data_IF_994288474974
#
_entry.id   IF_994288474974
#
_cell.length_a   1.000
_cell.length_b   1.000
_cell.length_c   1.000
_cell.angle_alpha   90.00
_cell.angle_beta   90.00
_cell.angle_gamma   90.00
#
_symmetry.space_group_name_H-M   'P 1'
#
loop_
_entity.id
_entity.type
_entity.pdbx_description
1 polymer ?
#
# COMPACT_ATOMS: atom_id res chain seq x y z
N UNK A 1 -63.66 -54.20 67.04
CA UNK A 1 -61.90 -54.44 67.38
C UNK A 1 -61.47 -53.70 66.41
N UNK A 2 -60.71 -52.68 66.56
CA UNK A 2 -59.53 -51.89 66.09
C UNK A 2 -58.27 -51.87 65.37
N UNK A 3 -58.27 -50.94 64.05
CA UNK A 3 -57.28 -50.45 64.75
C UNK A 3 -57.02 -49.35 63.00
N UNK A 4 -56.83 -48.07 63.98
CA UNK A 4 -56.73 -47.16 63.12
C UNK A 4 -55.26 -46.77 62.13
N UNK A 5 -54.89 -46.39 61.46
CA UNK A 5 -54.00 -46.28 60.40
C UNK A 5 -54.03 -44.84 60.25
N UNK A 6 -52.90 -43.94 60.81
CA UNK A 6 -52.93 -42.75 60.30
C UNK A 6 -52.01 -42.50 58.75
N UNK A 7 -52.57 -41.57 58.38
CA UNK A 7 -51.07 -41.17 56.87
C UNK A 7 -50.81 -39.90 57.30
N UNK A 8 -49.51 -40.19 57.57
CA UNK A 8 -48.95 -38.63 57.21
C UNK A 8 -48.75 -38.41 55.96
N UNK A 9 -49.33 -37.23 55.73
CA UNK A 9 -48.62 -36.43 54.63
C UNK A 9 -47.30 -35.48 54.56
N UNK A 10 -46.32 -36.14 53.37
CA UNK A 10 -45.81 -35.39 53.13
C UNK A 10 -45.48 -34.58 51.87
N UNK A 11 -45.54 -33.26 52.53
CA UNK A 11 -45.42 -31.64 51.59
C UNK A 11 -43.92 -31.95 50.93
N UNK A 12 -44.08 -32.15 49.62
CA UNK A 12 -42.48 -31.97 48.78
C UNK A 12 -42.78 -30.46 48.29
N UNK A 13 -41.78 -29.82 48.93
CA UNK A 13 -41.50 -28.32 48.24
C UNK A 13 -40.13 -28.69 47.68
N UNK A 14 -40.67 -28.38 46.29
CA UNK A 14 -39.88 -28.70 44.88
C UNK A 14 -39.24 -27.16 44.89
N UNK A 15 -38.19 -27.31 45.30
CA UNK A 15 -36.92 -25.87 45.22
C UNK A 15 -36.78 -25.87 43.72
N UNK A 16 -37.44 -24.79 43.16
CA UNK A 16 -37.59 -24.36 41.79
C UNK A 16 -35.45 -23.51 41.91
N UNK A 17 -34.91 -24.17 41.15
CA UNK A 17 -33.44 -23.45 41.13
C UNK A 17 -33.46 -22.92 39.54
N UNK A 18 -33.82 -21.45 39.85
CA UNK A 18 -33.79 -21.03 38.47
C UNK A 18 -32.69 -20.34 38.00
N UNK A 19 -31.81 -21.30 37.46
CA UNK A 19 -30.50 -21.10 36.54
C UNK A 19 -30.42 -19.76 36.30
N UNK A 20 -29.91 -18.67 36.82
CA UNK A 20 -29.21 -17.79 36.39
C UNK A 20 -28.35 -18.07 35.55
N UNK A 21 -28.51 -18.63 34.28
CA UNK A 21 -27.60 -18.39 33.22
C UNK A 21 -26.87 -17.16 33.24
N UNK A 22 -25.75 -17.23 33.65
CA UNK A 22 -24.54 -15.51 33.16
C UNK A 22 -24.46 -15.68 32.10
N UNK A 23 -25.13 -14.79 31.15
CA UNK A 23 -24.60 -14.62 30.05
C UNK A 23 -23.73 -13.78 30.44
N UNK A 24 -22.17 -14.81 30.62
CA UNK A 24 -20.94 -14.35 30.02
C UNK A 24 -20.71 -13.28 28.68
N UNK A 25 -21.02 -12.49 28.64
CA UNK A 25 -20.81 -11.31 27.36
C UNK A 25 -19.59 -11.71 26.93
N UNK A 26 -19.31 -12.80 25.38
CA UNK A 26 -18.28 -13.50 25.07
C UNK A 26 -17.83 -11.54 24.66
N UNK A 27 -17.22 -11.32 25.34
CA UNK A 27 -15.78 -9.99 24.80
C UNK A 27 -16.04 -10.28 23.49
N UNK A 28 -16.24 -9.75 22.72
CA UNK A 28 -15.70 -10.23 20.81
C UNK A 28 -14.40 -10.66 20.80
N UNK A 29 -13.63 -10.79 20.66
CA UNK A 29 -12.42 -11.13 20.37
C UNK A 29 -11.84 -10.02 19.82
N UNK A 30 -10.76 -9.28 20.10
CA UNK A 30 -10.45 -8.25 19.54
C UNK A 30 -8.97 -8.12 18.97
N UNK A 31 -8.52 -7.47 17.58
CA UNK A 31 -7.92 -8.19 16.85
C UNK A 31 -6.40 -6.84 16.98
N UNK A 32 -5.55 -7.00 17.13
CA UNK A 32 -4.42 -5.77 17.00
C UNK A 32 -3.91 -6.09 15.72
N UNK A 33 -4.34 -4.81 15.36
CA UNK A 33 -3.57 -5.06 12.86
C UNK A 33 -2.78 -3.93 13.14
N UNK A 34 -1.26 -4.31 12.28
CA UNK A 34 -0.46 -3.00 12.68
C UNK A 34 -0.35 -2.56 11.13
N UNK A 35 -0.50 -2.25 10.14
CA UNK A 35 0.23 -1.09 9.14
C UNK A 35 1.60 -0.34 9.57
N UNK A 36 2.51 -1.11 8.87
CA UNK A 36 3.86 -1.06 8.37
C UNK A 36 3.90 -0.38 7.27
N UNK A 37 4.29 1.13 7.14
CA UNK A 37 5.17 1.50 6.33
C UNK A 37 6.29 2.12 6.07
N UNK A 38 6.98 2.55 4.47
CA UNK A 38 8.04 2.37 3.99
C UNK A 38 8.37 3.66 4.67
N UNK A 39 8.19 4.91 5.09
CA UNK A 39 8.71 5.85 6.17
C UNK A 39 7.62 6.43 6.53
N UNK A 40 7.50 7.34 7.42
CA UNK A 40 6.11 7.84 8.36
C UNK A 40 6.59 9.39 7.61
N UNK A 41 5.41 10.43 7.31
CA UNK A 41 5.76 12.00 6.70
C UNK A 41 5.20 11.82 5.63
N UNK A 42 5.46 10.62 4.70
CA UNK A 42 5.04 10.56 3.53
C UNK A 42 3.28 10.44 2.91
N UNK A 43 2.92 11.67 2.07
CA UNK A 43 1.88 11.54 1.76
C UNK A 43 0.62 10.25 1.40
N UNK A 44 1.66 9.87 0.74
CA UNK A 44 0.95 8.44 0.18
C UNK A 44 0.47 7.84 1.14
N UNK A 45 1.34 7.59 2.31
CA UNK A 45 0.73 6.51 3.28
C UNK A 45 0.20 7.23 4.71
N UNK A 46 0.55 8.35 4.77
CA UNK A 46 -0.73 9.18 5.52
C UNK A 46 -2.45 8.86 4.91
N UNK A 47 -2.14 9.05 4.02
CA UNK A 47 -3.52 8.90 3.06
C UNK A 47 -3.90 7.13 3.33
N UNK A 48 -3.31 6.68 3.01
CA UNK A 48 -3.16 5.01 3.61
C UNK A 48 -3.57 4.83 5.30
N UNK A 49 -3.06 5.23 6.13
CA UNK A 49 -3.24 5.66 7.05
C UNK A 49 -4.98 5.42 7.35
N UNK A 50 -5.49 6.80 6.55
CA UNK A 50 -6.77 7.14 6.64
C UNK A 50 -7.65 6.22 6.49
N UNK A 51 -7.62 5.38 5.66
CA UNK A 51 -7.91 4.30 5.17
C UNK A 51 -8.05 2.57 5.91
N UNK A 52 -6.93 3.15 6.76
CA UNK A 52 -6.61 1.74 7.55
C UNK A 52 -7.87 2.01 9.30
N UNK A 53 -7.57 3.09 9.15
CA UNK A 53 -8.24 3.52 10.62
C UNK A 53 -9.83 3.45 10.37
N UNK A 54 -10.36 3.87 8.89
CA UNK A 54 -11.77 3.32 8.74
C UNK A 54 -12.12 2.02 8.25
N UNK A 55 -11.15 1.40 8.16
CA UNK A 55 -11.06 -0.23 7.65
C UNK A 55 -11.69 -0.72 9.52
N UNK A 56 -10.71 -0.37 10.02
CA UNK A 56 -11.03 -0.78 11.96
C UNK A 56 -11.79 -0.27 11.81
N UNK A 57 -12.58 0.89 12.13
CA UNK A 57 -13.58 1.28 12.74
C UNK A 57 -14.65 0.35 12.06
N UNK A 58 -15.02 0.26 10.54
CA UNK A 58 -15.80 -0.58 10.11
C UNK A 58 -16.18 -1.78 10.88
N UNK A 59 -14.72 -2.59 11.24
CA UNK A 59 -14.97 -3.90 11.85
C UNK A 59 -14.98 -4.22 13.23
N UNK A 60 -15.02 -2.85 13.75
CA UNK A 60 -15.56 -2.87 15.10
C UNK A 60 -15.01 -3.94 15.91
N UNK A 61 -14.25 -4.31 15.84
CA UNK A 61 -12.93 -5.21 16.75
C UNK A 61 -11.68 -4.97 16.37
N UNK A 62 -11.06 -4.14 15.91
CA UNK A 62 -9.77 -4.31 15.76
C UNK A 62 -9.35 -2.91 16.33
N UNK A 63 -8.21 -3.00 16.47
CA UNK A 63 -7.03 -1.87 17.44
C UNK A 63 -5.82 -1.72 16.29
N UNK A 64 -6.37 -0.73 15.85
CA UNK A 64 -5.83 -0.47 14.22
C UNK A 64 -4.01 0.42 15.03
N UNK A 65 -2.82 0.16 14.95
CA UNK A 65 -2.04 0.06 14.77
C UNK A 65 -0.83 1.05 13.31
N UNK A 66 -0.93 1.78 13.15
CA UNK A 66 -0.30 2.87 12.12
C UNK A 66 1.63 3.04 13.07
N UNK A 67 2.04 2.40 11.85
CA UNK A 67 3.38 2.82 12.39
C UNK A 67 4.88 2.45 11.36
N UNK A 68 5.74 3.44 11.17
CA UNK A 68 6.88 2.92 10.14
C UNK A 68 8.38 3.77 10.78
N UNK A 69 9.60 3.17 10.02
CA UNK A 69 10.34 4.18 10.45
C UNK A 69 10.40 5.37 9.46
N UNK A 70 11.12 6.49 10.39
CA UNK A 70 11.51 8.12 9.44
C UNK A 70 11.82 8.25 8.37
N UNK A 71 13.15 7.14 7.79
CA UNK A 71 13.46 6.81 6.57
C UNK A 71 13.18 5.65 5.96
N UNK A 72 13.06 5.59 4.48
CA UNK A 72 12.81 4.11 4.26
C UNK A 72 14.51 3.08 4.04
N UNK A 73 14.43 2.69 4.92
CA UNK A 73 15.11 1.80 5.36
C UNK A 73 14.61 0.42 5.61
N UNK A 74 15.24 -1.08 5.45
CA UNK A 74 14.72 -2.06 5.54
C UNK A 74 15.18 -2.52 7.13
N UNK A 75 16.12 -2.17 8.09
CA UNK A 75 16.81 -2.15 9.00
C UNK A 75 15.49 -1.34 10.13
N UNK A 76 15.38 -0.14 9.43
CA UNK A 76 14.38 1.12 10.50
C UNK A 76 12.79 -0.48 10.57
N UNK A 77 12.92 -0.69 9.10
CA UNK A 77 11.34 -1.31 9.59
C UNK A 77 11.71 -2.91 10.44
N UNK A 78 12.79 -3.75 10.53
CA UNK A 78 12.89 -4.51 11.10
C UNK A 78 12.67 -4.86 12.80
N UNK A 79 13.54 -3.43 12.99
CA UNK A 79 13.20 -2.30 14.57
C UNK A 79 11.90 -2.71 14.92
N UNK A 80 10.93 -2.13 13.66
CA UNK A 80 9.21 -1.68 13.82
C UNK A 80 8.46 -3.16 14.14
N UNK A 81 8.78 -4.07 13.48
CA UNK A 81 8.45 -5.68 12.92
C UNK A 81 8.64 -6.02 14.62
N UNK A 82 10.25 -5.87 15.06
CA UNK A 82 10.60 -6.48 16.56
C UNK A 82 9.66 -6.00 17.75
N UNK A 83 9.74 -4.63 17.57
CA UNK A 83 8.45 -3.82 18.41
C UNK A 83 6.75 -4.37 18.59
N UNK A 84 6.72 -4.89 17.41
CA UNK A 84 5.13 -5.40 16.96
C UNK A 84 5.18 -6.35 17.25
N UNK A 85 6.30 -7.50 17.00
CA UNK A 85 6.19 -8.49 17.94
C UNK A 85 6.30 -9.33 19.43
N UNK A 86 6.90 -7.89 19.86
CA UNK A 86 6.77 -7.62 21.31
C UNK A 86 5.61 -7.43 21.75
N UNK A 87 4.67 -7.12 21.08
CA UNK A 87 3.24 -5.90 21.62
C UNK A 87 1.97 -7.47 21.08
N UNK A 88 2.45 -8.44 20.51
CA UNK A 88 2.22 -9.79 20.27
C UNK A 88 0.76 -9.17 19.42
N UNK A 89 0.91 -8.33 18.20
CA UNK A 89 -0.10 -7.83 17.66
C UNK A 89 -0.99 -9.55 16.64
N UNK A 90 -2.23 -9.12 16.65
CA UNK A 90 -2.66 -10.56 15.25
C UNK A 90 -2.21 -10.44 14.14
N UNK A 91 -1.57 -9.33 13.38
CA UNK A 91 -1.48 -8.90 12.03
C UNK A 91 -0.36 -8.00 11.65
N UNK A 92 0.36 -8.02 10.33
CA UNK A 92 0.92 -7.38 10.27
C UNK A 92 0.57 -6.91 8.94
N UNK A 93 0.33 -5.74 8.37
CA UNK A 93 0.23 -5.70 6.97
C UNK A 93 1.56 -4.78 6.81
N UNK A 94 2.43 -4.67 5.59
CA UNK A 94 3.72 -4.15 5.44
C UNK A 94 3.95 -3.75 4.15
N UNK A 95 4.06 -2.74 3.70
CA UNK A 95 4.43 -1.99 2.51
C UNK A 95 6.14 -1.57 2.61
N UNK A 96 6.77 -3.16 2.12
CA UNK A 96 8.09 -3.34 2.14
C UNK A 96 9.24 -2.45 1.53
N UNK A 97 10.46 -1.65 2.41
CA UNK A 97 11.37 -1.29 2.10
C UNK A 97 12.51 -2.26 0.90
N UNK A 98 12.55 -3.40 1.48
CA UNK A 98 13.13 -3.75 0.73
C UNK A 98 12.59 -5.67 0.88
N UNK A 99 12.38 -6.74 -0.15
CA UNK A 99 11.45 -7.76 -0.87
C UNK A 99 12.54 -8.72 0.43
N UNK A 100 13.74 -8.84 0.19
CA UNK A 100 14.28 -10.30 0.97
C UNK A 100 14.66 -9.57 2.09
N UNK A 101 15.01 -8.83 2.71
CA UNK A 101 15.91 -8.22 4.25
C UNK A 101 14.66 -8.42 5.06
N UNK A 102 13.39 -8.60 4.96
CA UNK A 102 12.03 -8.74 5.91
C UNK A 102 11.52 -10.33 5.72
N UNK A 103 12.46 -10.83 5.07
CA UNK A 103 12.03 -12.51 5.13
C UNK A 103 11.96 -12.92 6.35
N UNK A 104 12.96 -12.69 7.05
CA UNK A 104 14.12 -13.66 8.65
C UNK A 104 13.00 -12.96 9.80
N UNK A 105 12.90 -11.67 9.54
CA UNK A 105 11.65 -11.20 10.58
C UNK A 105 10.37 -11.58 10.60
N UNK A 106 9.97 -11.24 9.31
CA UNK A 106 8.46 -12.15 8.93
C UNK A 106 8.29 -13.39 9.48
N UNK A 107 9.03 -14.45 8.98
CA UNK A 107 9.32 -16.04 9.76
C UNK A 107 9.07 -16.17 11.00
N UNK A 108 10.16 -15.31 11.67
CA UNK A 108 9.70 -15.07 13.13
C UNK A 108 8.73 -14.69 13.87
N UNK A 109 7.79 -13.32 13.36
CA UNK A 109 6.67 -13.01 13.38
C UNK A 109 5.58 -14.14 13.06
N UNK A 110 5.69 -14.95 12.14
CA UNK A 110 4.62 -15.84 11.85
C UNK A 110 4.72 -17.19 13.15
N UNK A 111 5.78 -17.57 13.30
CA UNK A 111 6.23 -18.78 14.14
C UNK A 111 5.41 -18.35 16.02
N UNK A 112 5.48 -16.98 16.04
CA UNK A 112 4.20 -16.35 17.19
C UNK A 112 3.26 -16.49 16.69
N UNK A 113 2.72 -16.98 15.85
CA UNK A 113 1.21 -16.83 15.50
C UNK A 113 0.63 -15.16 14.75
N UNK A 114 2.12 -14.38 14.98
CA UNK A 114 1.17 -13.52 13.83
C UNK A 114 1.48 -13.86 12.81
N UNK A 115 0.33 -13.12 11.94
CA UNK A 115 0.08 -12.97 10.49
C UNK A 115 0.66 -12.00 9.64
N UNK A 116 1.59 -12.24 8.83
CA UNK A 116 2.74 -11.18 7.98
C UNK A 116 1.61 -11.51 6.38
N UNK A 117 1.21 -10.07 6.28
CA UNK A 117 0.76 -10.04 4.57
C UNK A 117 1.60 -8.23 3.82
N UNK A 118 1.78 -8.41 2.72
CA UNK A 118 2.42 -7.08 2.30
C UNK A 118 1.32 -6.32 1.68
N UNK A 119 1.39 -5.32 1.08
CA UNK A 119 0.88 -4.29 -0.03
C UNK A 119 1.15 -3.16 -0.30
N UNK A 120 1.35 -2.48 -1.49
CA UNK A 120 1.93 -1.92 -2.02
C UNK A 120 3.39 -2.69 -2.65
N UNK A 121 4.03 -2.25 -2.09
CA UNK A 121 5.53 -3.32 -2.22
C UNK A 121 5.41 -3.84 -1.04
N UNK A 122 5.62 -5.31 -1.91
CA UNK A 122 5.94 -6.74 -1.47
C UNK A 122 7.26 -7.38 -0.92
N UNK A 123 7.14 -7.96 0.40
CA UNK A 123 7.99 -9.24 0.84
C UNK A 123 7.86 -10.31 -0.45
N UNK A 124 9.13 -10.59 -0.17
CA UNK A 124 9.62 -12.11 -1.06
C UNK A 124 8.31 -13.26 -0.39
N UNK A 125 7.56 -14.27 -1.41
CA UNK A 125 6.58 -14.87 -1.30
C UNK A 125 7.17 -15.78 0.13
N UNK A 126 8.18 -15.87 0.40
CA UNK A 126 8.83 -16.83 1.70
C UNK A 126 8.35 -16.26 2.97
N UNK A 127 8.22 -14.95 2.79
CA UNK A 127 7.74 -14.09 3.74
C UNK A 127 6.44 -13.61 4.58
N UNK A 128 5.41 -13.90 3.26
CA UNK A 128 4.36 -13.48 3.47
C UNK A 128 3.29 -14.71 3.32
N UNK A 129 2.21 -14.19 4.04
CA UNK A 129 0.94 -15.03 3.23
C UNK A 129 0.38 -14.56 2.31
N UNK A 130 -0.16 -12.90 1.74
CA UNK A 130 -0.42 -12.34 0.67
C UNK A 130 0.42 -11.32 0.19
N UNK A 131 0.23 -10.78 -0.84
CA UNK A 131 0.63 -9.21 -1.70
C UNK A 131 -0.78 -8.94 -1.94
N UNK A 132 -1.64 -7.55 -1.40
CA UNK A 132 -1.97 -7.01 -2.49
C UNK A 132 -0.75 -5.90 -3.11
N UNK A 133 -1.20 -6.07 -4.65
CA UNK A 133 -0.63 -4.48 -5.30
C UNK A 133 -1.87 -3.89 -5.46
N UNK A 134 -1.22 -2.78 -5.12
CA UNK A 134 -2.22 -1.00 -5.52
C UNK A 134 -2.85 -1.63 -6.96
N UNK A 135 -2.51 -2.10 -8.38
CA UNK A 135 -3.08 -2.26 -9.92
C UNK A 135 -1.69 -3.37 -10.20
N UNK A 136 -2.45 -3.92 -11.60
CA UNK A 136 -1.49 -4.75 -12.24
C UNK A 136 -0.32 -4.26 -12.60
N UNK A 137 1.18 -4.81 -12.08
CA UNK A 137 2.18 -4.66 -12.50
C UNK A 137 2.69 -4.07 -13.65
N UNK A 138 2.28 -4.71 -14.65
CA UNK A 138 2.46 -4.63 -16.27
C UNK A 138 2.00 -3.07 -16.79
N UNK A 139 0.15 -2.90 -15.93
CA UNK A 139 -0.31 -1.79 -16.67
C UNK A 139 0.16 -0.71 -16.29
N UNK A 140 0.80 -0.86 -14.82
CA UNK A 140 1.68 0.90 -14.12
C UNK A 140 2.79 1.15 -15.14
N UNK A 141 3.32 0.00 -15.64
CA UNK A 141 4.40 0.73 -15.94
C UNK A 141 4.33 0.70 -17.56
N UNK A 142 3.37 0.32 -18.52
CA UNK A 142 2.81 0.78 -19.67
C UNK A 142 2.46 2.26 -19.61
N UNK A 143 1.39 2.41 -18.60
CA UNK A 143 0.56 3.57 -18.21
C UNK A 143 1.83 5.01 -17.91
N UNK A 144 2.91 4.51 -17.49
CA UNK A 144 3.87 5.55 -17.21
C UNK A 144 4.61 5.87 -18.45
N UNK A 145 4.73 5.14 -19.34
CA UNK A 145 5.45 5.10 -20.73
C UNK A 145 4.32 5.80 -21.93
N UNK A 146 3.26 5.79 -21.44
CA UNK A 146 1.83 6.18 -22.60
C UNK A 146 1.96 7.77 -22.21
N UNK A 147 1.74 7.77 -20.91
CA UNK A 147 1.95 9.34 -20.44
C UNK A 147 3.11 10.27 -20.93
N UNK A 148 4.25 9.99 -20.82
CA UNK A 148 5.31 10.99 -21.16
C UNK A 148 5.56 10.81 -22.92
N UNK A 149 4.89 9.40 -23.00
CA UNK A 149 5.58 9.60 -24.72
C UNK A 149 4.25 10.71 -25.34
N UNK A 150 2.70 10.81 -24.62
CA UNK A 150 1.60 11.87 -25.27
C UNK A 150 2.42 12.75 -25.39
N UNK A 151 2.71 12.99 -24.14
CA UNK A 151 3.29 14.50 -24.22
C UNK A 151 4.56 14.75 -24.41
N UNK A 152 5.43 13.98 -25.21
CA UNK A 152 6.78 14.66 -26.01
C UNK A 152 6.20 14.13 -27.31
N UNK A 153 5.08 13.75 -27.60
CA UNK A 153 4.65 13.55 -29.11
C UNK A 153 5.45 12.17 -29.72
N UNK A 154 5.78 11.11 -28.78
CA UNK A 154 6.35 9.74 -28.77
C UNK A 154 7.43 9.79 -29.23
N UNK A 155 8.44 11.19 -28.54
CA UNK A 155 10.01 11.12 -29.24
C UNK A 155 11.02 11.99 -28.24
N UNK A 156 11.78 11.66 -28.23
CA UNK A 156 12.60 12.39 -26.92
C UNK A 156 13.72 11.59 -26.09
N UNK A 157 14.77 11.97 -25.12
CA UNK A 157 15.05 11.46 -24.07
C UNK A 157 14.49 11.42 -22.67
N UNK A 158 14.10 10.16 -22.12
CA UNK A 158 13.53 10.17 -21.11
C UNK A 158 14.55 9.41 -19.96
N UNK A 159 14.15 9.83 -18.42
CA UNK A 159 15.20 8.75 -17.49
C UNK A 159 14.27 9.20 -16.09
N UNK A 160 14.11 8.10 -15.68
CA UNK A 160 13.33 7.57 -14.81
C UNK A 160 14.27 7.81 -13.24
N UNK A 161 13.49 9.04 -12.29
CA UNK A 161 13.55 9.11 -10.81
C UNK A 161 13.29 8.35 -10.03
N UNK A 162 13.90 7.33 -9.45
CA UNK A 162 12.92 6.32 -8.55
C UNK A 162 13.12 6.84 -7.39
N UNK A 163 12.22 5.90 -6.33
CA UNK A 163 12.46 5.79 -4.97
C UNK A 163 14.15 5.18 -4.36
N UNK A 164 13.57 4.34 -3.87
CA UNK A 164 15.17 3.37 -3.38
C UNK A 164 15.84 2.45 -4.16
N UNK A 165 16.61 1.84 -4.28
CA UNK A 165 17.32 1.05 -5.47
C UNK A 165 16.57 -0.03 -5.10
N UNK A 166 16.04 -0.91 -3.52
CA UNK A 166 15.53 -1.75 -3.24
C UNK A 166 13.96 -1.96 -3.43
N UNK A 167 13.54 -0.66 -3.63
CA UNK A 167 12.01 -0.88 -3.87
C UNK A 167 11.31 -1.78 -4.85
N UNK A 168 10.38 -2.75 -4.07
CA UNK A 168 10.04 -3.98 -4.78
C UNK A 168 9.51 -3.67 -5.99
N UNK A 169 8.45 -2.86 -5.54
CA UNK A 169 7.29 -2.42 -5.98
C UNK A 169 7.48 -1.25 -7.62
N UNK A 170 8.89 -0.60 -7.10
CA UNK A 170 9.02 0.33 -8.38
C UNK A 170 9.79 -0.18 -9.32
N UNK A 171 10.64 -1.20 -9.11
CA UNK A 171 11.99 -1.85 -9.65
C UNK A 171 10.50 -2.92 -10.38
N UNK A 172 10.08 -3.44 -10.42
CA UNK A 172 8.81 -4.30 -10.95
C UNK A 172 8.21 -3.11 -11.85
N UNK A 173 7.88 -1.71 -11.63
CA UNK A 173 7.56 -1.09 -12.39
C UNK A 173 8.49 -0.61 -13.59
N UNK A 174 9.33 -0.25 -13.18
CA UNK A 174 10.75 -0.07 -14.11
C UNK A 174 10.68 -1.42 -15.08
N UNK A 175 11.05 -2.74 -14.40
CA UNK A 175 11.27 -3.76 -15.57
C UNK A 175 9.72 -3.47 -16.48
N UNK A 176 8.69 -3.58 -16.70
CA UNK A 176 7.83 -3.29 -17.08
C UNK A 176 7.95 -1.96 -18.06
N UNK A 177 8.12 -0.68 -18.00
CA UNK A 177 8.24 0.31 -18.56
C UNK A 177 9.24 -0.29 -19.63
N UNK A 178 10.65 -0.55 -19.05
CA UNK A 178 11.54 -0.81 -20.26
C UNK A 178 11.14 -2.18 -21.08
N UNK A 179 10.40 -3.02 -20.68
CA UNK A 179 9.80 -4.05 -21.73
C UNK A 179 8.58 -3.07 -22.74
N UNK A 180 7.50 -2.13 -22.09
CA UNK A 180 6.86 -1.47 -22.96
C UNK A 180 7.54 -0.63 -23.99
N UNK A 181 8.33 0.10 -23.59
CA UNK A 181 9.89 0.92 -24.14
C UNK A 181 10.75 -0.09 -25.64
N UNK A 182 9.88 -1.75 -25.91
CA UNK A 182 10.60 -2.43 -26.50
C UNK A 182 9.42 -2.41 -27.72
N UNK A 183 8.06 -2.16 -27.68
CA UNK A 183 6.99 -1.67 -28.77
C UNK A 183 7.28 -0.64 -29.72
N UNK A 184 7.43 -0.84 -30.94
CA UNK A 184 7.89 -0.20 -32.03
C UNK A 184 7.39 1.23 -32.16
N UNK A 185 6.10 1.15 -31.44
CA UNK A 185 5.36 2.45 -31.22
C UNK A 185 6.27 3.28 -30.35
N UNK A 186 6.82 2.99 -29.43
CA UNK A 186 8.01 3.80 -28.42
C UNK A 186 9.47 4.16 -28.86
N UNK A 187 9.47 3.41 -30.09
CA UNK A 187 10.56 3.78 -30.85
C UNK A 187 11.43 5.04 -31.00
N UNK A 188 10.68 5.92 -30.72
CA UNK A 188 11.23 7.71 -30.76
C UNK A 188 11.70 7.68 -29.61
N UNK A 189 11.52 7.11 -28.89
CA UNK A 189 11.76 7.13 -26.89
C UNK A 189 12.94 6.88 -26.81
N UNK A 190 14.03 7.09 -25.88
CA UNK A 190 15.22 6.97 -25.83
C UNK A 190 15.14 7.14 -24.22
N UNK A 191 15.40 5.83 -23.45
CA UNK A 191 15.61 6.02 -22.01
C UNK A 191 16.93 6.23 -21.61
N UNK A 192 17.85 6.96 -21.44
CA UNK A 192 19.52 7.35 -21.12
C UNK A 192 19.88 6.97 -19.63
N UNK A 193 18.70 7.06 -18.67
CA UNK A 193 19.26 6.92 -17.10
C UNK A 193 18.22 6.23 -16.43
N UNK A 194 18.94 5.79 -14.86
CA UNK A 194 17.45 5.72 -13.97
C UNK A 194 17.97 6.28 -12.55
N UNK A 195 17.92 6.98 -12.06
CA UNK A 195 18.37 7.41 -10.55
C UNK A 195 17.32 6.98 -9.36
N UNK A 196 17.90 7.20 -8.20
CA UNK A 196 17.13 6.95 -7.02
C UNK A 196 17.46 8.30 -5.92
N UNK A 197 15.95 8.97 -5.79
CA UNK A 197 15.82 9.57 -4.85
C UNK A 197 15.85 9.49 -3.16
N UNK A 198 15.68 8.04 -2.71
CA UNK A 198 15.24 7.43 -1.79
C UNK A 198 14.19 7.56 -0.74
N UNK A 199 12.95 8.36 -2.23
CA UNK A 199 11.63 8.96 -1.52
C UNK A 199 12.15 10.27 -0.58
N UNK A 200 13.39 10.72 -0.58
CA UNK A 200 13.55 11.84 0.05
C UNK A 200 13.41 13.37 -0.98
N UNK A 201 12.69 14.43 -0.68
CA UNK A 201 12.66 15.60 -1.55
C UNK A 201 14.02 16.09 -2.02
N UNK A 202 14.83 16.30 -1.20
CA UNK A 202 15.75 17.41 -1.70
C UNK A 202 17.00 16.29 -2.07
N UNK A 203 16.90 15.05 -1.85
CA UNK A 203 17.81 14.22 -2.60
C UNK A 203 17.13 14.12 -4.33
N UNK A 204 15.68 13.71 -4.05
CA UNK A 204 15.09 13.40 -5.61
C UNK A 204 15.26 14.94 -6.14
N UNK A 205 15.71 16.14 -5.78
CA UNK A 205 15.46 17.30 -6.19
C UNK A 205 17.02 17.46 -7.13
N UNK A 206 18.00 17.21 -6.03
CA UNK A 206 19.22 16.89 -6.64
C UNK A 206 19.68 15.85 -7.40
N UNK A 207 18.62 14.32 -7.72
CA UNK A 207 18.82 13.63 -8.89
C UNK A 207 18.61 13.68 -10.06
N UNK A 208 17.32 15.03 -10.27
CA UNK A 208 16.74 15.72 -11.01
C UNK A 208 17.89 16.74 -11.97
N UNK A 209 18.32 17.42 -10.83
CA UNK A 209 19.31 18.54 -11.36
C UNK A 209 20.32 17.86 -11.59
N UNK A 210 20.54 16.58 -11.09
CA UNK A 210 21.89 15.59 -11.92
C UNK A 210 21.28 15.13 -13.49
N UNK A 211 20.45 14.52 -13.49
CA UNK A 211 20.05 14.19 -15.02
C UNK A 211 19.86 15.32 -16.13
N UNK A 212 19.70 16.59 -15.65
CA UNK A 212 19.55 17.17 -16.62
C UNK A 212 21.22 18.22 -17.16
N UNK A 213 21.79 17.89 -15.92
CA UNK A 213 23.55 18.32 -16.05
C UNK A 213 24.38 16.90 -16.77
N UNK A 214 24.03 16.15 -16.55
CA UNK A 214 24.56 14.72 -17.72
C UNK A 214 23.98 14.66 -18.78
N UNK A 215 22.75 14.36 -18.83
CA UNK A 215 21.80 14.80 -19.77
C UNK A 215 21.24 15.80 -20.61
N UNK A 216 21.86 16.99 -21.51
CA UNK A 216 21.06 18.15 -21.44
C UNK A 216 20.48 18.25 -22.74
N UNK A 217 19.81 17.04 -23.28
CA UNK A 217 18.50 16.87 -24.44
C UNK A 217 17.34 16.18 -23.55
N UNK A 218 17.45 15.68 -22.42
CA UNK A 218 16.72 15.15 -21.65
C UNK A 218 14.90 16.32 -22.06
N UNK A 219 14.29 15.98 -22.22
CA UNK A 219 12.95 16.20 -22.60
C UNK A 219 11.63 15.34 -21.31
N UNK A 220 11.98 14.33 -20.82
CA UNK A 220 10.84 13.78 -19.96
C UNK A 220 12.16 13.23 -18.59
N UNK A 221 11.29 13.37 -17.55
CA UNK A 221 11.61 12.61 -16.15
C UNK A 221 10.10 11.84 -16.34
N UNK A 222 10.15 10.59 -15.84
CA UNK A 222 9.08 9.72 -15.29
C UNK A 222 9.72 9.24 -14.15
N UNK A 223 8.86 9.92 -12.81
CA UNK A 223 9.00 8.99 -11.36
C UNK A 223 7.78 8.59 -10.96
N UNK A 224 8.43 7.37 -10.55
CA UNK A 224 7.23 6.74 -10.14
C UNK A 224 6.70 6.08 -8.80
N UNK A 225 6.99 7.60 -8.01
CA UNK A 225 6.98 8.31 -7.18
C UNK A 225 6.39 9.51 -6.17
N UNK A 226 5.70 9.24 -5.23
CA UNK A 226 5.11 10.73 -4.84
C UNK A 226 5.98 12.12 -4.58
N UNK A 227 6.90 11.11 -4.21
CA UNK A 227 8.05 12.91 -3.83
C UNK A 227 8.44 12.67 -4.85
N UNK A 228 9.33 11.80 -5.36
CA UNK A 228 9.93 12.22 -6.52
C UNK A 228 9.27 12.74 -7.86
N UNK A 229 8.07 12.36 -8.10
CA UNK A 229 7.52 13.70 -8.86
C UNK A 229 7.54 14.60 -8.75
N UNK A 230 7.16 15.26 -7.30
CA UNK A 230 6.65 16.66 -6.97
C UNK A 230 8.33 17.47 -6.81
N UNK A 231 9.06 16.66 -6.66
CA UNK A 231 10.70 17.12 -6.44
C UNK A 231 11.02 17.44 -7.57
N UNK A 232 11.12 16.61 -9.01
CA UNK A 232 11.51 16.99 -10.33
C UNK A 232 10.46 17.99 -10.72
N UNK A 233 9.43 18.08 -10.47
CA UNK A 233 8.39 18.94 -10.89
C UNK A 233 8.76 20.52 -10.55
N UNK A 234 9.33 20.05 -9.23
CA UNK A 234 9.65 21.27 -8.54
C UNK A 234 10.98 21.90 -8.80
N UNK A 235 11.86 21.31 -8.98
CA UNK A 235 13.57 21.24 -10.30
C UNK A 235 12.88 22.11 -11.49
N UNK A 236 11.96 21.29 -12.46
CA UNK A 236 11.80 21.87 -13.49
C UNK A 236 11.32 23.42 -13.85
N UNK A 237 10.07 23.82 -12.29
CA UNK A 237 9.73 25.18 -11.93
C UNK A 237 10.68 26.21 -11.73
N UNK A 238 11.65 25.98 -10.94
CA UNK A 238 12.69 26.22 -10.06
C UNK A 238 13.81 27.09 -11.43
N UNK A 239 14.49 25.97 -12.12
CA UNK A 239 14.75 26.31 -13.30
C UNK A 239 14.42 26.93 -14.65
N UNK A 240 13.22 27.25 -14.42
CA UNK A 240 12.62 28.07 -15.79
C UNK A 240 11.93 27.11 -16.85
N UNK A 241 12.46 25.88 -16.80
CA UNK A 241 12.44 24.66 -17.84
C UNK A 241 10.89 24.51 -18.15
N UNK A 242 10.31 25.03 -17.33
CA UNK A 242 8.56 24.33 -18.09
C UNK A 242 8.21 24.72 -19.91
N UNK A 243 7.93 23.66 -20.63
CA UNK A 243 7.69 23.20 -21.62
C UNK A 243 8.98 23.13 -22.51
N UNK A 244 9.75 22.66 -21.62
CA UNK A 244 11.21 22.55 -22.55
C UNK A 244 11.22 20.74 -21.79
N UNK A 245 11.36 20.29 -20.26
CA UNK A 245 11.26 19.41 -19.83
C UNK A 245 10.07 19.15 -18.74
N UNK A 246 9.51 18.06 -18.88
CA UNK A 246 8.38 17.36 -18.97
C UNK A 246 8.59 16.46 -17.92
N UNK A 247 7.57 16.52 -16.56
CA UNK A 247 7.73 15.31 -15.74
C UNK A 247 6.36 14.44 -15.50
N UNK A 248 5.99 13.22 -15.15
CA UNK A 248 4.77 12.55 -15.57
C UNK A 248 5.15 11.57 -14.30
N UNK A 249 4.55 10.49 -14.20
CA UNK A 249 4.54 9.49 -12.90
C UNK A 249 3.53 9.12 -12.68
N UNK A 250 4.01 8.92 -10.76
CA UNK A 250 2.83 8.67 -10.31
C UNK A 250 2.69 9.77 -9.09
N UNK A 251 1.54 10.24 -8.57
CA UNK A 251 1.31 11.31 -7.87
C UNK A 251 0.29 11.85 -6.97
N UNK A 252 0.40 12.08 -5.82
CA UNK A 252 -0.76 12.57 -5.25
C UNK A 252 -1.75 13.69 -5.68
N UNK A 253 -2.97 13.75 -5.85
CA UNK A 253 -3.39 15.19 -6.31
C UNK A 253 -3.11 16.38 -5.70
N UNK A 254 -3.16 16.13 -4.56
CA UNK A 254 -3.06 17.30 -3.67
C UNK A 254 -1.73 18.00 -3.62
N UNK A 255 -0.65 17.40 -3.82
CA UNK A 255 0.65 17.47 -4.03
C UNK A 255 1.03 18.10 -5.55
N UNK A 256 0.27 17.79 -6.38
CA UNK A 256 0.21 17.54 -8.13
C UNK A 256 -0.37 18.75 -8.74
N UNK A 257 -1.45 19.45 -7.97
CA UNK A 257 -2.10 20.17 -8.44
C UNK A 257 -1.78 21.05 -8.82
N UNK A 258 -1.19 21.55 -8.08
CA UNK A 258 -0.15 23.17 -8.32
C UNK A 258 0.98 23.08 -9.81
N UNK A 259 1.73 21.82 -9.76
CA UNK A 259 2.28 21.80 -10.87
C UNK A 259 1.92 21.09 -11.89
N UNK A 260 0.93 20.85 -12.22
CA UNK A 260 -0.13 20.71 -13.02
C UNK A 260 -0.49 22.22 -13.97
N UNK A 261 -1.03 22.96 -12.58
CA UNK A 261 -1.29 24.25 -13.21
C UNK A 261 0.03 25.44 -13.34
N UNK A 262 1.27 25.04 -13.22
CA UNK A 262 2.29 25.47 -13.92
C UNK A 262 2.38 25.36 -14.76
N UNK A 263 2.40 23.97 -15.46
CA UNK A 263 2.44 22.83 -16.87
C UNK A 263 4.06 22.12 -16.60
N UNK A 264 4.42 22.15 -15.52
CA UNK A 264 5.06 21.53 -15.01
C UNK A 264 5.21 19.92 -15.45
N UNK A 265 3.99 19.13 -15.65
CA UNK A 265 3.34 18.17 -15.40
C UNK A 265 1.57 18.17 -15.94
N UNK A 266 1.91 17.74 -17.15
CA UNK A 266 0.29 17.39 -18.21
C UNK A 266 -0.35 16.56 -17.63
N UNK A 267 0.30 14.86 -17.27
CA UNK A 267 -0.33 14.17 -16.66
C UNK A 267 0.18 13.09 -16.01
N UNK A 268 -0.10 12.82 -14.90
CA UNK A 268 0.18 11.94 -14.09
C UNK A 268 -0.83 10.95 -13.51
N UNK A 269 -0.43 9.58 -12.67
CA UNK A 269 -1.43 8.75 -12.56
C UNK A 269 -1.55 8.02 -11.09
N UNK A 270 -2.47 7.47 -10.35
CA UNK A 270 -2.32 7.01 -9.24
C UNK A 270 -3.68 6.30 -8.99
N UNK A 271 -3.78 5.19 -7.70
CA UNK A 271 -4.70 4.61 -7.45
C UNK A 271 -4.82 5.38 -6.24
N UNK A 272 -6.12 4.95 -5.70
CA UNK A 272 -6.56 5.75 -4.58
C UNK A 272 -6.00 5.23 -3.25
N UNK A 273 -4.44 5.76 -2.25
CA UNK A 273 -4.36 5.37 -1.17
C UNK A 273 -4.96 5.16 -0.12
N UNK A 274 -6.38 6.02 0.34
CA UNK A 274 -7.35 5.51 0.77
C UNK A 274 -7.74 4.27 0.85
N UNK A 275 -8.35 3.41 -0.54
CA UNK A 275 -8.44 2.46 -0.65
C UNK A 275 -8.37 1.55 -0.42
N UNK A 276 -6.41 1.64 -0.78
CA UNK A 276 -5.14 0.62 -0.49
C UNK A 276 -5.38 0.51 0.59
N UNK A 277 -4.79 1.16 1.86
CA UNK A 277 -4.52 1.18 3.07
C UNK A 277 -5.75 0.36 3.91
N UNK A 278 -7.49 0.88 3.27
CA UNK A 278 -8.46 0.46 3.63
C UNK A 278 -8.48 -0.84 3.51
N UNK A 279 -8.35 -1.79 2.24
CA UNK A 279 -8.17 -2.90 1.69
C UNK A 279 -7.15 -3.58 2.32
N UNK A 280 -5.67 -2.88 2.79
CA UNK A 280 -4.72 -3.26 3.60
C UNK A 280 -5.01 -4.35 5.00
N UNK A 281 -5.71 -3.44 5.84
CA UNK A 281 -6.51 -3.61 7.02
C UNK A 281 -7.06 -4.78 6.84
N UNK A 282 -8.10 -4.17 6.22
CA UNK A 282 -9.22 -5.67 6.06
C UNK A 282 -9.19 -6.71 6.02
N UNK A 283 -8.21 -6.99 4.49
CA UNK A 283 -7.58 -8.42 4.12
C UNK A 283 -6.53 -8.35 5.44
N UNK A 284 -5.57 -7.96 5.93
CA UNK A 284 -5.52 -8.56 7.71
C UNK A 284 -5.77 -9.14 8.14
N UNK A 285 -7.04 -8.36 8.57
CA UNK A 285 -8.07 -8.90 9.54
C UNK A 285 -9.04 -10.53 9.51
N UNK A 286 -9.01 -10.63 7.95
CA UNK A 286 -9.30 -11.85 7.12
C UNK A 286 -8.45 -13.01 7.60
N UNK A 287 -6.72 -12.53 7.52
CA UNK A 287 -6.13 -13.48 8.01
C UNK A 287 -5.61 -13.83 9.79
N UNK A 288 -6.27 -12.54 10.08
CA UNK A 288 -6.63 -12.68 11.76
C UNK A 288 -7.06 -13.38 12.32
N UNK A 289 -8.31 -13.09 11.59
CA UNK A 289 -9.55 -14.04 12.21
C UNK A 289 -9.70 -15.46 11.55
N UNK A 290 -8.89 -16.13 10.69
CA UNK A 290 -9.40 -17.22 10.33
C UNK A 290 -9.45 -17.18 9.15
N UNK A 291 -10.24 -16.23 8.71
CA UNK A 291 -11.08 -16.02 7.02
C UNK A 291 -10.27 -16.74 6.24
N UNK A 292 -9.00 -16.18 5.98
CA UNK A 292 -8.29 -16.67 4.88
C UNK A 292 -7.10 -17.11 5.47
N UNK A 293 -6.17 -18.13 4.11
CA UNK A 293 -5.48 -18.85 4.95
C UNK A 293 -3.94 -18.42 3.36
N UNK A 294 -3.90 -17.30 2.11
CA UNK A 294 -3.29 -17.12 1.81
C UNK A 294 -2.68 -18.49 0.58
N UNK A 295 -3.89 -19.12 0.27
CA UNK A 295 -3.35 -20.45 -0.92
C UNK A 295 -3.79 -19.74 -2.18
N UNK A 296 -3.25 -20.45 -3.56
CA UNK A 296 -3.58 -19.94 -4.94
C UNK A 296 -4.84 -20.23 -5.00
N UNK A 297 -5.39 -19.26 -5.71
CA UNK A 297 -6.62 -19.49 -6.01
C UNK A 297 -7.87 -19.04 -5.16
N UNK A 298 -7.64 -18.85 -3.69
CA UNK A 298 -8.35 -18.33 -2.77
C UNK A 298 -8.62 -16.97 -2.49
N UNK A 299 -10.02 -16.72 -2.63
CA UNK A 299 -10.98 -15.85 -2.74
C UNK A 299 -10.72 -14.89 -1.41
N UNK A 300 -10.08 -13.91 -1.21
CA UNK A 300 -9.89 -12.77 0.00
C UNK A 300 -11.07 -11.57 -0.19
N UNK A 301 -11.89 -11.02 0.74
CA UNK A 301 -12.34 -9.99 0.89
C UNK A 301 -11.49 -9.06 1.42
N UNK A 302 -11.72 -7.76 0.67
CA UNK A 302 -10.76 -6.51 1.12
C UNK A 302 -11.75 -5.25 1.16
N UNK A 303 -12.85 -5.70 1.70
CA UNK A 303 -14.31 -4.96 2.28
C UNK A 303 -14.87 -3.86 1.55
N UNK A 304 -14.98 -3.00 1.32
CA UNK A 304 -15.61 -2.33 0.42
C UNK A 304 -15.12 -2.49 -1.13
N UNK A 305 -14.22 -2.70 -1.09
CA UNK A 305 -13.36 -2.69 -2.46
C UNK A 305 -13.72 -3.81 -3.27
N UNK A 306 -14.46 -4.99 -2.70
CA UNK A 306 -14.78 -6.16 -2.87
C UNK A 306 -14.32 -7.51 -2.93
N UNK A 307 -13.84 -8.42 -3.10
CA UNK A 307 -12.90 -10.01 -3.63
C UNK A 307 -12.06 -10.00 -4.92
N UNK A 308 -10.71 -9.82 -4.08
CA UNK A 308 -9.66 -10.56 -5.23
C UNK A 308 -9.44 -12.07 -4.81
N UNK A 309 -8.96 -12.53 -5.78
CA UNK A 309 -8.65 -13.98 -6.12
C UNK A 309 -7.19 -13.89 -6.28
N UNK A 310 -6.81 -14.61 -5.42
CA UNK A 310 -4.83 -14.67 -5.22
C UNK A 310 -4.51 -15.51 -6.32
N UNK A 311 -3.08 -15.18 -6.89
CA UNK A 311 -2.66 -15.86 -7.98
C UNK A 311 -1.60 -17.02 -7.60
N UNK A 312 -1.08 -17.75 -8.54
CA UNK A 312 0.07 -18.63 -7.94
C UNK A 312 1.13 -17.95 -6.94
N UNK A 313 1.48 -16.64 -7.10
CA UNK A 313 1.78 -16.09 -5.94
C UNK A 313 1.33 -15.90 -4.66
N UNK A 314 0.47 -16.11 -4.27
CA UNK A 314 -0.58 -15.23 -3.87
C UNK A 314 -0.51 -13.99 -3.62
N UNK A 315 -0.62 -13.26 -4.44
CA UNK A 315 -0.84 -12.05 -4.98
C UNK A 315 -1.73 -11.62 -5.50
N UNK A 316 -2.50 -10.43 -5.46
CA UNK A 316 -3.56 -9.78 -6.60
C UNK A 316 -3.64 -8.24 -6.38
N UNK A 317 -4.28 -7.46 -7.58
CA UNK A 317 -4.35 -5.96 -7.96
C UNK A 317 -5.70 -5.96 -7.23
N UNK A 318 -5.62 -4.69 -6.59
CA UNK A 318 -6.58 -3.89 -5.90
C UNK A 318 -7.72 -3.15 -6.96
N UNK A 319 -6.85 -2.66 -8.07
CA UNK A 319 -7.57 -2.07 -9.13
C UNK A 319 -6.81 -1.31 -9.95
N UNK A 320 -7.45 -0.29 -10.84
CA UNK A 320 -6.65 0.16 -12.12
C UNK A 320 -6.18 1.47 -11.77
N UNK A 321 -5.08 1.87 -12.34
CA UNK A 321 -5.15 3.84 -11.80
C UNK A 321 -5.33 4.69 -12.43
N UNK A 322 -5.75 5.81 -12.18
CA UNK A 322 -6.61 7.05 -12.59
C UNK A 322 -5.28 7.66 -13.23
N UNK A 323 -5.85 8.20 -14.00
CA UNK A 323 -5.15 9.41 -14.84
C UNK A 323 -5.69 10.74 -14.19
N UNK A 324 -4.82 11.75 -13.98
CA UNK A 324 -4.61 12.90 -13.32
C UNK A 324 -4.25 14.16 -14.53
N UNK A 325 -5.27 15.28 -15.08
CA UNK A 325 -4.93 16.28 -15.57
C UNK A 325 -5.54 17.50 -15.44
N UNK A 326 -4.98 18.70 -15.87
CA UNK A 326 -5.83 19.83 -15.64
C UNK A 326 -7.41 20.11 -15.69
N UNK A 327 -7.79 19.33 -16.39
CA UNK A 327 -8.97 18.81 -16.01
C UNK A 327 -9.94 18.72 -15.00
N UNK A 328 -8.83 17.76 -14.08
CA UNK A 328 -9.77 16.80 -12.63
C UNK A 328 -9.00 16.97 -11.47
N UNK A 329 -7.58 17.29 -12.19
CA UNK A 329 -7.07 17.19 -10.75
C UNK A 329 -7.46 18.24 -9.48
N UNK A 330 -8.14 19.28 -9.49
CA UNK A 330 -8.56 19.67 -8.53
C UNK A 330 -9.92 19.17 -7.73
N UNK A 331 -10.33 18.60 -8.57
CA UNK A 331 -11.70 17.32 -7.68
C UNK A 331 -10.78 16.59 -6.96
N UNK A 332 -9.74 16.13 -7.04
CA UNK A 332 -9.52 14.61 -6.00
C UNK A 332 -7.89 15.18 -5.72
N UNK A 333 -7.41 16.62 -5.44
CA UNK A 333 -6.89 17.48 -4.52
C UNK A 333 -7.09 17.66 -3.42
N UNK A 334 -8.56 17.19 -3.50
CA UNK A 334 -9.50 17.63 -2.21
C UNK A 334 -9.83 15.93 -1.25
N UNK A 335 -9.65 15.02 -2.06
CA UNK A 335 -9.81 13.97 -1.41
C UNK A 335 -8.74 13.13 -0.95
N UNK A 336 -7.84 12.92 -1.76
CA UNK A 336 -5.86 12.97 -0.92
C UNK A 336 -5.13 13.57 -1.86
#
# INVERSE_FOLDING_TARGET
MNRRAWILGLAAFGTLAIGVASLTDAQARRYKIAMLVKSLGNGFFEAAKTGGEEAAKQLGNVDFIYTGPTAATAEGQIEQMNSLIAQKVSAIAVSANDPNALVAISKRAAARGIKVISWDSGIAKAGRLMHLNPSNTALIGRKQIEMISATLGGKGEIAILSATAQATNQNAWIVAMKETLKDPKYAGLNLVDVVYGDDQSDKSYREAQGLLSKHPNLKGIIAPTTVGIAAAAKYVIDQKLVGKVFVSGLGLPSEMAGYVKAGAVDTFALWNPIDLGYSAVFAAYQFASGKARGKAGEKVSIGRMGTITLDANTEAPMGDPFTFNKDNVDKFAKAF
#
